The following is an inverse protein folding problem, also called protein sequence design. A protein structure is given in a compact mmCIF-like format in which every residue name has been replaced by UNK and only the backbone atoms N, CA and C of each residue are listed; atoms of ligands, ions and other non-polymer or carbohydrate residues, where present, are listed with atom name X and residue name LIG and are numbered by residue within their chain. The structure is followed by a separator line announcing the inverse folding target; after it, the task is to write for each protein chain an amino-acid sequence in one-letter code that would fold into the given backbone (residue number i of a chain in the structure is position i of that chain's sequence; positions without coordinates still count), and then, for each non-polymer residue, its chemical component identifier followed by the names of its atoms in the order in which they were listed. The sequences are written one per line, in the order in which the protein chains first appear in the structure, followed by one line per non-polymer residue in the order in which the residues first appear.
data_IF_753198702046
#
_entry.id   IF_753198702046
#
_cell.length_a   1.000
_cell.length_b   1.000
_cell.length_c   1.000
_cell.angle_alpha   90.00
_cell.angle_beta   90.00
_cell.angle_gamma   90.00
#
_symmetry.space_group_name_H-M   'P 1'
#
loop_
_entity.id
_entity.type
_entity.pdbx_description
1 polymer ?
#
# COMPACT_ATOMS: atom_id res chain seq x y z
N UNK A 1 -14.11 13.06 -12.45
CA UNK A 1 -12.62 12.58 -11.21
C UNK A 1 -11.75 13.81 -11.69
N UNK A 2 -11.12 13.79 -12.97
CA UNK A 2 -9.95 14.85 -13.39
C UNK A 2 -10.37 16.38 -13.29
N UNK A 3 -11.59 17.01 -12.64
CA UNK A 3 -11.39 18.35 -12.26
C UNK A 3 -11.34 18.50 -10.79
N UNK A 4 -11.67 16.99 -10.03
CA UNK A 4 -11.11 17.43 -8.63
C UNK A 4 -9.82 17.10 -8.57
N UNK A 5 -8.87 16.51 -8.89
CA UNK A 5 -7.54 16.20 -8.77
C UNK A 5 -6.81 17.08 -8.82
N UNK A 6 -7.16 17.60 -10.56
CA UNK A 6 -6.30 19.41 -10.71
C UNK A 6 -6.43 20.20 -9.67
N UNK A 7 -7.74 20.36 -9.07
CA UNK A 7 -7.78 21.45 -8.02
C UNK A 7 -7.26 20.84 -6.47
N UNK A 8 -6.77 19.60 -6.78
CA UNK A 8 -5.95 19.64 -5.42
C UNK A 8 -4.51 20.05 -5.42
N UNK A 9 -4.22 19.66 -6.57
CA UNK A 9 -3.01 19.65 -7.21
C UNK A 9 -2.77 21.44 -7.19
N UNK A 10 -3.51 22.22 -7.50
CA UNK A 10 -3.57 23.80 -7.61
C UNK A 10 -3.73 24.30 -6.11
N UNK A 11 -4.18 23.81 -5.26
CA UNK A 11 -4.37 23.99 -3.62
C UNK A 11 -3.05 23.82 -2.61
N UNK A 12 -2.37 22.67 -3.21
CA UNK A 12 -1.36 22.23 -2.65
C UNK A 12 0.07 23.46 -2.91
N UNK A 13 -0.30 24.20 -3.91
CA UNK A 13 1.38 24.73 -3.88
C UNK A 13 1.05 26.01 -3.98
N UNK A 14 -0.18 26.64 -3.21
CA UNK A 14 -0.84 27.98 -2.75
C UNK A 14 -0.22 28.35 -1.82
N UNK A 15 0.19 27.25 -0.55
CA UNK A 15 -0.13 27.53 0.86
C UNK A 15 1.07 27.75 1.71
N UNK A 16 2.01 27.68 0.72
CA UNK A 16 3.63 27.79 1.60
C UNK A 16 3.80 29.66 1.80
N UNK A 17 2.94 30.43 1.10
CA UNK A 17 3.12 32.14 1.54
C UNK A 17 2.54 32.61 2.21
N UNK A 18 2.06 32.32 3.15
CA UNK A 18 0.96 33.19 4.47
C UNK A 18 1.25 32.73 5.45
N UNK A 19 2.75 33.17 5.89
CA UNK A 19 3.11 32.96 7.63
C UNK A 19 2.29 34.17 8.03
N UNK A 20 1.00 34.01 8.47
CA UNK A 20 0.22 35.12 9.58
C UNK A 20 -0.25 34.31 10.95
N UNK A 21 0.81 34.50 11.72
CA UNK A 21 0.36 33.79 13.20
C UNK A 21 -1.28 33.88 13.21
N UNK A 22 -2.14 32.79 13.29
CA UNK A 22 -3.43 32.61 13.77
C UNK A 22 -3.39 32.95 15.36
N UNK A 23 -3.94 33.71 15.59
CA UNK A 23 -4.19 34.20 17.15
C UNK A 23 -5.01 32.84 17.87
N UNK A 24 -4.43 32.16 18.44
CA UNK A 24 -4.53 30.84 19.14
C UNK A 24 -5.53 31.64 20.50
N UNK A 25 -6.84 31.83 20.28
CA UNK A 25 -7.93 32.13 21.81
C UNK A 25 -9.18 31.91 20.71
N UNK A 26 -9.35 30.12 20.56
CA UNK A 26 -10.61 29.79 20.69
C UNK A 26 -10.63 28.11 21.70
N UNK A 27 -10.87 27.89 22.93
CA UNK A 27 -10.50 26.35 22.76
C UNK A 27 -11.23 25.18 21.83
N UNK A 28 -10.56 25.45 20.93
CA UNK A 28 -11.19 24.78 19.56
C UNK A 28 -11.96 23.15 20.36
N UNK A 29 -12.84 23.35 20.61
CA UNK A 29 -13.99 22.03 21.06
C UNK A 29 -13.36 20.61 20.19
N UNK A 30 -12.77 19.89 20.97
CA UNK A 30 -12.46 18.56 20.36
C UNK A 30 -13.63 17.63 19.84
N UNK A 31 -13.83 17.89 18.68
CA UNK A 31 -14.66 16.73 17.13
C UNK A 31 -14.40 15.16 17.81
N UNK A 32 -15.53 14.78 18.42
CA UNK A 32 -15.65 12.75 18.62
C UNK A 32 -15.09 12.55 17.53
N UNK A 33 -14.79 11.69 16.85
CA UNK A 33 -14.23 11.16 15.73
C UNK A 33 -14.48 9.55 16.18
N UNK A 34 -15.28 8.75 15.46
CA UNK A 34 -15.52 7.15 15.50
C UNK A 34 -14.59 6.50 14.42
N UNK A 35 -14.10 5.25 14.27
CA UNK A 35 -13.16 4.13 13.51
C UNK A 35 -13.73 4.81 12.06
N UNK A 36 -15.44 4.13 12.06
CA UNK A 36 -16.35 4.10 10.87
C UNK A 36 -16.18 5.60 10.35
N UNK A 37 -16.18 6.58 10.91
CA UNK A 37 -16.17 8.20 10.23
C UNK A 37 -14.56 8.32 9.77
N UNK A 38 -13.78 8.24 10.62
CA UNK A 38 -12.64 8.09 9.70
C UNK A 38 -12.12 7.44 8.53
N UNK A 39 -12.32 6.27 8.30
CA UNK A 39 -12.71 5.20 7.97
C UNK A 39 -12.82 5.71 6.38
N UNK A 40 -14.57 6.30 6.40
CA UNK A 40 -15.20 6.85 5.63
C UNK A 40 -13.91 7.77 5.00
N UNK A 41 -13.98 8.84 5.87
CA UNK A 41 -13.01 9.89 5.59
C UNK A 41 -11.46 9.82 4.91
N UNK A 42 -10.99 8.46 4.90
CA UNK A 42 -9.51 8.06 4.37
C UNK A 42 -10.23 7.47 2.98
N UNK A 43 -10.84 6.92 2.38
CA UNK A 43 -11.40 6.22 1.65
C UNK A 43 -12.04 7.44 0.52
N UNK A 44 -12.74 8.78 1.22
CA UNK A 44 -13.17 9.44 0.34
C UNK A 44 -12.06 10.24 -0.27
N UNK A 45 -11.09 10.64 1.09
CA UNK A 45 -10.49 12.20 0.96
C UNK A 45 -9.54 11.77 0.94
N UNK A 46 -8.68 11.16 1.04
CA UNK A 46 -6.87 10.80 1.31
C UNK A 46 -6.47 10.84 -0.42
N UNK A 47 -5.90 11.42 -0.85
CA UNK A 47 -4.86 11.70 -1.92
C UNK A 47 -4.52 10.78 -2.47
N UNK A 48 -3.57 9.90 -1.55
CA UNK A 48 -2.90 8.87 -1.83
C UNK A 48 -3.94 7.51 -2.09
N UNK A 49 -4.63 7.18 -1.46
CA UNK A 49 -6.10 6.69 -2.21
C UNK A 49 -6.33 6.70 -3.66
N UNK A 50 -6.77 7.82 -3.70
CA UNK A 50 -7.26 8.47 -5.07
C UNK A 50 -6.29 8.16 -6.07
N UNK A 51 -4.46 8.73 -5.60
CA UNK A 51 -4.09 8.51 -6.60
C UNK A 51 -3.54 7.15 -7.02
N UNK A 52 -3.53 6.20 -6.10
CA UNK A 52 -3.46 4.72 -6.34
C UNK A 52 -4.62 4.36 -6.82
N UNK A 53 -6.08 4.18 -6.61
CA UNK A 53 -7.36 3.95 -7.52
C UNK A 53 -7.20 4.25 -8.90
N UNK A 54 -6.41 6.08 -9.29
CA UNK A 54 -5.84 6.28 -10.52
C UNK A 54 -4.91 5.46 -11.53
N UNK A 55 -4.22 5.13 -10.36
CA UNK A 55 -2.79 3.96 -10.90
C UNK A 55 -3.14 2.51 -11.38
N UNK A 56 -4.13 2.56 -10.90
CA UNK A 56 -4.57 1.00 -10.56
C UNK A 56 -5.65 1.15 -11.96
N UNK A 57 -6.33 1.76 -12.43
CA UNK A 57 -7.03 2.40 -13.60
C UNK A 57 -6.76 2.47 -14.99
N UNK A 58 -5.28 2.96 -14.50
CA UNK A 58 -4.58 3.33 -15.92
C UNK A 58 -3.54 1.67 -16.20
N UNK A 59 -3.25 1.16 -15.10
CA UNK A 59 -2.71 0.04 -15.32
C UNK A 59 -3.71 -1.07 -16.09
N UNK A 60 -5.16 -1.11 -16.15
CA UNK A 60 -6.20 -1.68 -16.67
C UNK A 60 -6.59 -1.37 -17.62
N UNK A 61 -6.40 -0.08 -18.11
CA UNK A 61 -6.45 0.48 -19.31
C UNK A 61 -5.13 0.26 -20.12
N UNK A 62 -4.23 0.24 -19.84
CA UNK A 62 -2.79 0.14 -20.37
C UNK A 62 -2.54 -1.92 -20.74
N UNK A 63 -2.88 -2.44 -20.13
CA UNK A 63 -3.41 -3.84 -20.36
C UNK A 63 -4.32 -4.22 -21.52
N UNK A 64 -5.32 -3.80 -21.28
CA UNK A 64 -6.43 -3.15 -22.19
C UNK A 64 -5.76 -3.10 -23.63
N UNK A 65 -5.53 -2.09 -23.74
CA UNK A 65 -4.76 -1.19 -24.89
C UNK A 65 -3.68 -2.13 -25.28
N UNK A 66 -2.54 -2.88 -24.59
CA UNK A 66 -1.75 -3.60 -25.29
C UNK A 66 -2.83 -5.19 -25.89
N UNK A 67 -3.74 -5.40 -25.64
CA UNK A 67 -4.49 -6.54 -26.13
C UNK A 67 -5.62 -6.13 -27.75
N UNK A 68 -4.94 -4.49 -27.82
CA UNK A 68 -5.70 -3.78 -28.66
C UNK A 68 -5.07 -3.43 -30.14
N UNK A 69 -5.83 -3.63 -31.83
CA UNK A 69 -4.34 -2.97 -32.67
C UNK A 69 -3.93 -1.39 -32.48
N UNK A 70 -2.27 -1.96 -32.27
CA UNK A 70 -1.20 -1.06 -32.35
C UNK A 70 -1.88 0.19 -33.85
N UNK A 71 -2.00 1.16 -33.96
CA UNK A 71 -2.05 2.16 -35.09
C UNK A 71 -0.96 3.12 -35.06
N UNK A 72 0.22 3.43 -35.90
CA UNK A 72 1.06 3.96 -35.48
C UNK A 72 1.40 4.72 -37.15
N UNK A 73 1.37 5.94 -36.92
CA UNK A 73 0.88 7.26 -38.10
C UNK A 73 2.54 7.66 -38.15
N UNK A 74 3.18 7.41 -38.83
CA UNK A 74 4.77 8.36 -39.41
C UNK A 74 4.69 9.11 -40.76
N UNK A 75 5.42 10.29 -40.45
CA UNK A 75 5.39 11.21 -41.64
C UNK A 75 6.90 11.47 -42.11
N UNK A 76 7.25 11.01 -42.94
CA UNK A 76 9.01 11.80 -43.09
C UNK A 76 8.89 12.83 -43.87
N UNK A 77 8.84 14.08 -43.61
CA UNK A 77 9.30 15.21 -44.75
C UNK A 77 10.37 14.82 -45.71
N UNK A 78 10.50 15.54 -46.59
CA UNK A 78 10.70 15.49 -47.93
C UNK A 78 12.12 15.66 -47.14
N UNK A 79 13.32 15.37 -47.97
CA UNK A 79 15.06 15.48 -47.38
C UNK A 79 15.74 14.81 -48.75
N UNK A 80 16.81 14.88 -48.05
CA UNK A 80 18.15 14.49 -49.20
C UNK A 80 18.50 13.09 -48.77
N UNK A 81 18.85 12.02 -49.59
CA UNK A 81 18.94 10.79 -49.09
C UNK A 81 20.12 10.51 -50.71
N UNK A 82 21.43 10.15 -49.79
CA UNK A 82 22.69 9.37 -50.80
C UNK A 82 22.39 11.07 -52.32
N UNK A 83 22.69 12.18 -51.93
CA UNK A 83 22.59 13.36 -52.99
C UNK A 83 21.40 13.58 -53.81
N UNK A 84 20.63 12.90 -53.52
CA UNK A 84 19.25 12.80 -54.22
C UNK A 84 17.39 13.45 -53.32
N UNK A 85 17.27 14.11 -54.05
CA UNK A 85 15.90 14.12 -53.00
C UNK A 85 15.07 13.29 -52.88
N UNK A 86 14.36 13.14 -51.80
CA UNK A 86 13.53 12.53 -51.45
C UNK A 86 12.50 12.83 -51.29
N UNK A 87 11.05 13.27 -52.17
CA UNK A 87 9.28 13.48 -51.70
C UNK A 87 9.32 12.85 -50.36
N UNK A 88 8.00 13.62 -49.88
CA UNK A 88 7.36 13.08 -48.50
C UNK A 88 6.97 12.09 -48.57
N UNK A 89 7.39 10.93 -47.89
CA UNK A 89 6.47 9.91 -47.36
C UNK A 89 6.08 9.35 -46.17
N UNK A 90 4.40 8.96 -46.57
CA UNK A 90 3.86 8.61 -44.66
C UNK A 90 3.51 7.29 -45.27
N UNK A 91 3.61 6.81 -43.80
CA UNK A 91 3.00 4.99 -43.04
C UNK A 91 2.11 5.00 -42.05
N UNK A 92 1.16 4.39 -42.61
CA UNK A 92 0.37 3.53 -41.40
C UNK A 92 0.71 2.48 -41.19
N UNK A 93 1.04 2.65 -40.13
CA UNK A 93 1.00 0.80 -39.64
C UNK A 93 0.17 0.42 -38.95
N UNK A 94 -0.44 -1.21 -38.95
CA UNK A 94 -1.02 -1.68 -38.08
C UNK A 94 -0.87 -3.03 -37.29
N UNK A 95 -0.55 -3.06 -36.60
CA UNK A 95 -0.09 -4.36 -35.60
C UNK A 95 -0.99 -4.79 -34.33
N UNK A 96 -1.35 -6.30 -34.75
CA UNK A 96 -2.89 -6.72 -34.00
C UNK A 96 -2.02 -7.96 -33.88
N UNK A 97 -2.10 -8.00 -32.16
CA UNK A 97 -1.68 -9.42 -31.45
C UNK A 97 -2.85 -9.97 -31.43
N UNK A 98 -2.97 -11.47 -32.08
CA UNK A 98 -4.00 -12.52 -32.54
C UNK A 98 -3.76 -13.33 -31.51
N UNK A 99 -3.15 -13.09 -30.48
CA UNK A 99 -3.31 -13.99 -28.74
C UNK A 99 -1.36 -14.78 -28.99
N UNK A 100 -0.94 -15.19 -28.01
CA UNK A 100 0.73 -15.74 -28.41
C UNK A 100 1.45 -15.75 -29.38
N UNK A 101 0.62 -16.53 -30.13
CA UNK A 101 1.50 -17.46 -31.46
C UNK A 101 1.47 -16.87 -32.15
N UNK A 102 0.21 -15.66 -32.28
CA UNK A 102 -0.16 -14.52 -33.68
C UNK A 102 -0.03 -13.36 -33.41
N UNK A 103 0.86 -13.29 -35.04
CA UNK A 103 0.91 -11.33 -34.83
C UNK A 103 0.50 -11.04 -35.92
N UNK A 104 -0.31 -10.27 -36.32
CA UNK A 104 -1.18 -9.45 -37.89
C UNK A 104 -0.49 -7.78 -38.00
N UNK A 105 1.09 -7.80 -38.95
CA UNK A 105 1.11 -6.56 -38.81
C UNK A 105 0.66 -5.85 -40.19
N UNK A 106 -0.05 -4.94 -40.48
CA UNK A 106 -0.01 -4.09 -41.61
C UNK A 106 0.42 -2.87 -41.99
N UNK A 107 1.43 -2.49 -43.00
CA UNK A 107 1.67 -1.06 -43.41
C UNK A 107 0.74 -0.80 -44.91
N UNK A 108 0.77 0.12 -44.38
CA UNK A 108 0.53 0.90 -45.42
C UNK A 108 1.22 2.51 -45.97
N UNK A 109 2.23 2.49 -47.12
CA UNK A 109 2.87 3.49 -47.39
C UNK A 109 2.63 4.44 -48.70
N UNK A 110 2.33 5.55 -48.17
CA UNK A 110 2.17 6.59 -49.51
C UNK A 110 3.74 7.57 -49.81
N UNK A 111 3.82 6.93 -51.13
CA UNK A 111 5.38 7.74 -51.60
C UNK A 111 5.04 8.61 -52.69
N UNK A 112 6.03 9.78 -52.80
CA UNK A 112 5.87 10.53 -54.13
C UNK A 112 6.57 10.28 -55.36
N UNK A 113 6.56 9.91 -55.93
CA UNK A 113 7.64 9.96 -57.03
C UNK A 113 7.99 11.19 -58.22
N UNK A 114 8.38 11.83 -57.93
CA UNK A 114 9.38 13.11 -58.87
C UNK A 114 8.92 12.57 -60.34
N UNK A 115 9.66 11.81 -60.68
CA UNK A 115 9.61 11.67 -61.92
C UNK A 115 8.31 11.66 -62.58
N UNK A 116 6.79 11.23 -61.82
CA UNK A 116 5.84 11.26 -62.75
C UNK A 116 4.56 12.16 -61.96
N UNK A 117 5.11 12.81 -60.97
CA UNK A 117 4.17 13.82 -60.11
C UNK A 117 3.50 12.89 -59.74
N UNK A 118 3.25 11.49 -59.21
CA UNK A 118 2.30 10.48 -58.93
C UNK A 118 2.70 10.31 -57.43
N UNK A 119 1.34 9.57 -56.70
CA UNK A 119 1.55 9.18 -55.41
C UNK A 119 1.48 7.57 -55.55
N UNK A 120 2.10 6.98 -55.20
CA UNK A 120 1.91 5.61 -55.21
C UNK A 120 2.36 5.24 -53.56
N UNK A 121 0.79 4.76 -53.70
CA UNK A 121 0.65 4.14 -52.76
C UNK A 121 1.10 2.57 -52.42
N UNK A 122 1.86 1.59 -51.19
CA UNK A 122 2.66 0.45 -51.37
C UNK A 122 1.55 0.13 -50.35
N UNK A 123 1.19 -1.00 -50.18
CA UNK A 123 0.48 -1.93 -48.72
C UNK A 123 1.34 -3.25 -48.58
N UNK A 124 1.37 -3.83 -47.36
CA UNK A 124 1.93 -4.73 -46.43
C UNK A 124 0.94 -5.46 -45.83
N UNK A 125 0.59 -6.48 -45.87
CA UNK A 125 -0.12 -7.45 -44.98
C UNK A 125 0.79 -8.85 -44.21
N UNK A 126 1.05 -8.49 -43.29
CA UNK A 126 2.17 -10.15 -42.66
C UNK A 126 1.13 -10.45 -41.39
N UNK A 127 1.09 -11.69 -41.67
CA UNK A 127 0.86 -12.74 -40.92
C UNK A 127 2.48 -13.86 -40.34
N UNK A 128 2.54 -13.10 -38.97
CA UNK A 128 3.29 -13.89 -38.59
C UNK A 128 2.63 -15.13 -37.41
N UNK A 129 3.73 -16.15 -37.60
CA UNK A 129 3.17 -17.25 -36.30
C UNK A 129 4.73 -17.96 -35.91
N UNK A 130 4.81 -17.26 -34.43
CA UNK A 130 5.49 -18.07 -33.45
C UNK A 130 5.51 -19.80 -32.85
N UNK A 131 6.18 -20.57 -33.22
CA UNK A 131 6.09 -21.32 -33.21
C UNK A 131 6.14 -21.80 -31.54
N UNK A 132 7.17 -21.08 -30.73
CA UNK A 132 7.41 -21.27 -29.40
C UNK A 132 7.18 -20.19 -28.54
N UNK A 133 6.27 -19.75 -28.94
CA UNK A 133 5.95 -18.96 -27.60
C UNK A 133 5.42 -18.94 -26.62
N UNK A 134 6.19 -18.41 -25.17
CA UNK A 134 6.15 -18.75 -23.96
C UNK A 134 4.66 -18.87 -23.34
N UNK A 135 3.81 -19.17 -23.13
CA UNK A 135 2.39 -19.06 -22.69
C UNK A 135 2.29 -17.76 -21.71
N UNK A 136 1.23 -17.01 -21.93
CA UNK A 136 1.09 -15.85 -20.58
C UNK A 136 0.41 -16.59 -19.68
N UNK A 137 1.06 -16.39 -18.43
CA UNK A 137 1.00 -16.71 -17.05
C UNK A 137 -0.51 -15.80 -16.62
N UNK A 138 -1.51 -15.91 -16.54
CA UNK A 138 -3.16 -16.20 -16.13
C UNK A 138 -2.81 -15.00 -14.76
N UNK A 139 -1.43 -14.56 -14.09
CA UNK A 139 -1.38 -14.32 -12.51
C UNK A 139 -1.73 -12.87 -12.39
N UNK A 140 -1.64 -12.37 -13.57
CA UNK A 140 -2.33 -10.39 -13.72
C UNK A 140 -3.06 -9.84 -12.70
N UNK A 141 -4.48 -10.38 -13.27
CA UNK A 141 -5.65 -10.19 -12.63
C UNK A 141 -5.57 -10.35 -10.96
N UNK A 142 -5.43 -11.39 -10.57
CA UNK A 142 -5.50 -12.25 -9.67
C UNK A 142 -4.33 -11.11 -8.11
N UNK A 143 -3.21 -10.88 -9.16
CA UNK A 143 -2.22 -10.31 -8.45
C UNK A 143 -2.76 -8.99 -7.98
N UNK A 144 -2.98 -8.18 -9.25
CA UNK A 144 -3.64 -7.23 -9.19
C UNK A 144 -4.66 -6.88 -8.10
N UNK A 145 -5.82 -8.06 -7.59
CA UNK A 145 -6.74 -8.22 -6.70
C UNK A 145 -6.16 -7.98 -5.75
N UNK A 146 -5.15 -8.95 -5.25
CA UNK A 146 -4.85 -9.24 -3.87
C UNK A 146 -3.71 -7.21 -3.78
N UNK A 147 -3.31 -7.11 -4.63
CA UNK A 147 -2.40 -5.73 -4.59
C UNK A 147 -3.81 -4.82 -4.08
N UNK A 148 -4.34 -4.54 -4.32
CA UNK A 148 -5.63 -3.87 -4.15
C UNK A 148 -6.10 -4.24 -2.96
N UNK A 149 -6.07 -5.26 -2.49
CA UNK A 149 -6.82 -5.33 -1.19
C UNK A 149 -5.63 -5.44 0.24
N UNK A 150 -4.33 -5.94 -0.22
CA UNK A 150 -3.55 -5.04 0.99
C UNK A 150 -3.24 -3.13 0.93
N UNK A 151 -3.31 -3.03 0.02
CA UNK A 151 -3.43 -1.29 0.34
C UNK A 151 -4.60 -0.73 1.19
N UNK A 152 -5.68 -1.31 0.67
CA UNK A 152 -7.21 -1.46 1.55
C UNK A 152 -7.14 -1.25 2.77
N UNK A 153 -5.96 -2.71 3.28
CA UNK A 153 -5.73 -2.96 4.55
C UNK A 153 -4.67 -2.35 4.89
N UNK A 154 -4.02 -1.78 4.51
CA UNK A 154 -2.89 -0.73 4.76
C UNK A 154 -3.44 0.48 5.47
N UNK A 155 -4.09 0.85 4.56
CA UNK A 155 -5.09 2.10 4.92
C UNK A 155 -5.88 2.27 6.48
N UNK A 156 -6.25 0.79 6.62
CA UNK A 156 -7.45 0.23 7.35
C UNK A 156 -6.34 0.51 8.61
N UNK A 157 -4.87 -0.23 8.70
CA UNK A 157 -4.22 -0.33 9.98
C UNK A 157 -3.55 1.15 10.50
N UNK A 158 -3.05 1.74 8.85
CA UNK A 158 -2.87 3.23 9.33
C UNK A 158 -3.87 4.17 10.02
N UNK A 159 -4.95 4.11 9.66
CA UNK A 159 -6.06 4.59 10.34
C UNK A 159 -6.28 4.28 11.60
N UNK A 160 -6.11 3.11 12.12
CA UNK A 160 -6.49 2.10 13.86
C UNK A 160 -4.97 2.81 14.03
N UNK A 161 -4.09 2.93 13.65
CA UNK A 161 -2.75 3.32 14.36
C UNK A 161 -2.98 4.69 14.52
N UNK A 162 -2.99 5.18 13.86
CA UNK A 162 -3.29 7.12 14.14
C UNK A 162 -4.58 7.39 15.04
N UNK A 163 -5.62 6.75 15.02
CA UNK A 163 -6.34 6.62 16.33
C UNK A 163 -5.90 5.93 17.72
N UNK A 164 -5.29 5.22 17.81
CA UNK A 164 -5.02 4.55 18.75
C UNK A 164 -4.17 5.40 19.73
N UNK A 165 -2.70 5.60 18.54
CA UNK A 165 -1.91 6.78 19.48
C UNK A 165 -2.52 7.84 19.54
N UNK A 166 -3.07 8.42 18.92
CA UNK A 166 -3.79 9.68 19.57
C UNK A 166 -4.56 9.67 20.95
N UNK A 167 -5.32 8.49 20.84
CA UNK A 167 -6.36 8.21 22.19
C UNK A 167 -5.33 8.25 23.61
N UNK A 168 -4.49 7.14 23.19
CA UNK A 168 -3.16 6.99 24.02
C UNK A 168 -2.39 8.30 24.30
N UNK A 169 -2.40 8.88 23.70
CA UNK A 169 -1.52 10.71 24.29
C UNK A 169 -2.85 11.68 24.76
N UNK A 170 -4.25 11.39 24.65
CA UNK A 170 -4.78 11.72 25.15
C UNK A 170 -5.20 11.37 26.85
N UNK A 171 -5.53 10.35 26.47
CA UNK A 171 -5.61 9.66 27.84
C UNK A 171 -4.24 9.96 28.73
N UNK A 172 -2.82 9.71 28.04
CA UNK A 172 -1.98 10.45 29.36
C UNK A 172 -1.87 11.84 29.58
N UNK A 173 -2.36 13.00 28.63
CA UNK A 173 -2.40 14.11 28.91
C UNK A 173 -3.35 14.28 30.02
N UNK A 174 -4.38 13.33 29.98
CA UNK A 174 -5.79 13.96 31.13
C UNK A 174 -5.16 13.40 32.55
N UNK A 175 -4.54 11.90 32.48
CA UNK A 175 -3.54 11.58 33.98
C UNK A 175 -2.74 12.38 34.52
N UNK A 176 -1.67 13.18 32.92
CA UNK A 176 -0.77 13.96 33.69
C UNK A 176 -1.06 15.15 34.35
N UNK A 177 -2.67 15.71 33.87
CA UNK A 177 -3.18 16.95 34.53
C UNK A 177 -3.57 16.32 35.87
N UNK A 178 -4.30 15.62 35.96
CA UNK A 178 -4.90 15.01 37.16
C UNK A 178 -3.62 15.08 38.12
N UNK A 179 -2.48 14.42 38.18
CA UNK A 179 -1.82 14.39 38.74
C UNK A 179 -0.79 15.92 38.96
N UNK A 180 -0.96 16.55 37.98
CA UNK A 180 -0.68 17.70 38.45
C UNK A 180 -1.29 18.77 39.25
N UNK A 181 -2.26 18.39 39.37
CA UNK A 181 -4.26 18.93 40.22
C UNK A 181 -3.54 18.33 41.47
N UNK A 182 -3.33 16.92 41.41
CA UNK A 182 -2.73 16.23 43.03
C UNK A 182 -1.82 16.89 43.66
N UNK A 183 -0.84 17.17 42.88
CA UNK A 183 0.97 17.59 43.58
C UNK A 183 0.50 19.22 44.07
N UNK A 184 -0.08 19.94 43.20
CA UNK A 184 -0.94 21.58 43.77
C UNK A 184 -1.65 21.30 44.95
N UNK A 185 -2.51 20.53 45.05
CA UNK A 185 -3.31 20.42 46.38
C UNK A 185 -2.52 19.41 47.49
N UNK A 186 -1.59 18.73 47.38
CA UNK A 186 -0.66 18.18 48.19
C UNK A 186 0.39 19.32 48.44
N UNK A 187 0.98 20.26 47.68
CA UNK A 187 1.60 21.34 48.30
C UNK A 187 1.00 22.42 49.26
N UNK A 188 -0.24 22.26 48.66
CA UNK A 188 -1.60 23.54 49.75
C UNK A 188 -1.44 22.85 50.91
N UNK A 189 -1.50 21.34 51.01
CA UNK A 189 -2.12 20.66 52.48
C UNK A 189 -0.37 20.93 52.82
N UNK A 190 0.40 20.86 52.61
CA UNK A 190 1.94 20.72 53.26
C UNK A 190 2.30 22.29 53.44
N UNK A 191 2.01 23.43 53.16
CA UNK A 191 1.77 24.83 53.63
C UNK A 191 1.47 25.03 54.99
N UNK A 192 0.52 23.80 55.19
CA UNK A 192 -0.73 24.22 56.75
C UNK A 192 0.43 23.66 57.39
N UNK A 193 1.75 23.02 57.70
CA UNK A 193 1.99 22.12 58.33
C UNK A 193 3.00 23.18 58.85
N UNK A 194 3.37 23.64 60.26
CA UNK A 194 4.93 24.11 60.63
C UNK A 194 5.52 23.49 60.57
N UNK A 195 7.20 24.69 59.81
CA UNK A 195 8.31 23.86 59.17
C UNK A 195 8.32 22.84 58.10
N UNK A 196 6.96 22.57 57.77
CA UNK A 196 7.79 21.69 56.28
C UNK A 196 8.20 22.25 55.23
N UNK A 197 9.51 21.47 54.84
CA UNK A 197 9.72 22.08 53.56
C UNK A 197 9.57 21.63 52.67
N UNK A 198 8.93 22.37 51.46
CA UNK A 198 8.15 22.03 50.10
C UNK A 198 9.01 22.30 49.13
N UNK A 199 10.40 22.34 49.27
CA UNK A 199 11.48 22.21 48.17
C UNK A 199 11.35 21.20 46.94
N UNK A 200 10.98 19.70 47.63
CA UNK A 200 11.12 18.49 46.94
C UNK A 200 9.29 18.90 46.10
N UNK A 201 8.26 18.93 46.68
CA UNK A 201 7.15 19.28 46.25
C UNK A 201 7.27 20.47 45.05
N UNK A 202 8.16 21.50 45.55
CA UNK A 202 7.90 22.32 44.05
C UNK A 202 8.50 21.54 42.75
N UNK A 203 10.00 21.15 43.28
CA UNK A 203 10.71 20.58 42.18
C UNK A 203 9.80 19.55 41.12
N UNK A 204 9.15 18.91 42.03
CA UNK A 204 8.04 17.63 41.32
C UNK A 204 7.00 17.74 40.35
N UNK A 205 6.57 19.51 40.97
CA UNK A 205 5.40 20.36 40.58
C UNK A 205 5.82 20.87 39.01
N UNK A 206 7.18 21.52 39.07
CA UNK A 206 7.60 21.73 38.04
C UNK A 206 8.28 20.68 37.02
N UNK A 207 8.46 19.74 37.32
CA UNK A 207 8.93 18.68 36.64
C UNK A 207 7.76 18.15 35.76
N UNK A 208 6.92 17.91 36.65
CA UNK A 208 5.04 17.22 35.87
C UNK A 208 4.63 18.43 35.36
N UNK A 209 4.99 19.78 35.16
CA UNK A 209 4.74 21.06 34.37
C UNK A 209 5.10 20.30 33.20
N UNK A 210 6.29 20.67 33.28
CA UNK A 210 7.46 20.27 31.77
C UNK A 210 6.90 19.08 31.10
N UNK A 211 7.01 17.90 31.96
CA UNK A 211 6.16 16.89 31.14
C UNK A 211 5.11 16.86 30.77
N UNK A 212 3.85 17.66 31.12
CA UNK A 212 2.81 17.55 30.67
C UNK A 212 2.45 18.73 29.28
N UNK A 213 3.58 19.67 29.20
CA UNK A 213 3.78 20.61 28.22
C UNK A 213 4.61 19.89 27.05
N UNK A 214 5.38 18.74 26.85
CA UNK A 214 5.84 17.79 26.19
C UNK A 214 4.85 17.13 25.77
N UNK A 215 3.98 16.35 26.31
CA UNK A 215 2.92 15.69 25.89
C UNK A 215 1.99 16.74 25.13
N UNK A 216 1.53 17.72 26.04
CA UNK A 216 0.38 18.60 24.78
C UNK A 216 1.40 18.80 23.56
N UNK A 217 2.31 19.10 23.40
CA UNK A 217 3.25 19.32 22.29
C UNK A 217 3.63 18.44 21.23
N UNK A 218 3.58 16.87 21.95
CA UNK A 218 3.46 15.82 20.85
C UNK A 218 2.12 15.52 20.10
N UNK A 219 0.62 15.59 21.57
CA UNK A 219 -0.74 15.71 21.06
C UNK A 219 -0.87 16.92 19.81
N UNK A 220 -0.62 17.95 20.08
CA UNK A 220 -0.85 18.98 18.71
C UNK A 220 0.14 18.36 17.61
N UNK A 221 1.03 17.99 17.53
CA UNK A 221 1.16 17.19 16.75
C UNK A 221 0.77 15.94 15.75
N UNK A 222 0.40 14.74 16.50
CA UNK A 222 -0.64 13.89 16.33
C UNK A 222 -2.33 14.02 15.70
N UNK A 223 -2.48 15.53 16.35
CA UNK A 223 -3.89 15.53 15.59
C UNK A 223 -3.43 16.36 14.50
N UNK A 224 -2.29 17.13 14.37
CA UNK A 224 -1.98 18.13 12.81
C UNK A 224 -1.84 16.75 11.74
N UNK A 225 -1.10 15.50 12.58
CA UNK A 225 -0.88 14.52 11.33
C UNK A 225 -2.01 13.52 10.95
N UNK A 226 -3.09 13.30 11.97
CA UNK A 226 -4.10 12.63 11.58
C UNK A 226 -5.35 13.87 10.65
N UNK A 227 -5.35 15.24 11.35
CA UNK A 227 -6.29 15.49 10.18
C UNK A 227 -5.20 15.55 8.75
N UNK A 228 -4.18 16.01 8.37
CA UNK A 228 -3.62 15.77 6.93
C UNK A 228 -3.54 14.41 6.60
N UNK A 229 -3.83 13.39 7.15
CA UNK A 229 -4.32 12.10 6.91
C UNK A 229 -5.72 11.68 6.52
N UNK A 230 -6.49 12.18 7.14
CA UNK A 230 -7.71 12.21 6.79
C UNK A 230 -8.40 13.27 5.63
N UNK A 231 -6.75 13.91 5.45
CA UNK A 231 -7.80 14.90 4.37
C UNK A 231 -8.19 16.42 4.63
N UNK A 232 -8.28 16.25 6.00
CA UNK A 232 -9.06 17.82 6.47
C UNK A 232 -7.86 19.21 6.19
N UNK A 233 -8.34 20.17 5.63
CA UNK A 233 -7.11 21.21 5.30
C UNK A 233 -7.12 22.37 6.80
N UNK A 234 -8.34 21.89 7.42
CA UNK A 234 -8.68 23.25 9.13
C UNK A 234 -8.38 22.25 10.27
N UNK A 235 -6.81 22.29 10.55
CA UNK A 235 -6.72 22.04 11.84
C UNK A 235 -7.50 21.49 12.78
N UNK A 236 -8.83 20.95 12.27
CA UNK A 236 -9.81 19.99 13.48
C UNK A 236 -8.66 19.05 14.44
N UNK A 237 -9.26 19.51 16.00
CA UNK A 237 -8.68 18.46 16.95
C UNK A 237 -9.92 17.34 17.09
N UNK A 238 -9.93 15.97 17.26
CA UNK A 238 -10.47 15.16 16.97
C UNK A 238 -10.00 14.54 18.65
N UNK A 239 -11.40 13.85 19.42
CA UNK A 239 -11.28 12.64 20.50
C UNK A 239 -12.03 11.24 19.92
N UNK A 240 -10.68 10.38 19.41
CA UNK A 240 -11.18 9.25 19.07
C UNK A 240 -12.08 8.56 19.93
N UNK A 241 -13.17 8.17 19.19
CA UNK A 241 -13.97 7.16 20.94
C UNK A 241 -14.06 5.82 19.94
N UNK A 242 -13.10 5.03 20.70
CA UNK A 242 -12.67 3.54 20.32
C UNK A 242 -12.79 2.81 21.72
N UNK A 243 -14.21 2.00 21.49
CA UNK A 243 -13.76 0.42 22.34
C UNK A 243 -13.54 -0.75 21.53
N UNK A 244 -12.67 -1.38 22.58
CA UNK A 244 -12.43 -2.70 22.00
C UNK A 244 -12.54 -3.90 22.30
N UNK A 245 -12.83 -4.80 22.18
CA UNK A 245 -13.50 -6.19 22.31
C UNK A 245 -12.35 -7.12 22.22
N UNK A 246 -12.04 -8.38 23.22
CA UNK A 246 -11.09 -9.49 23.53
C UNK A 246 -11.55 -10.23 22.44
N UNK A 247 -11.70 -10.62 21.58
CA UNK A 247 -12.18 -11.79 20.75
C UNK A 247 -11.27 -12.95 21.62
N UNK A 248 -11.72 -14.31 22.03
CA UNK A 248 -11.66 -15.57 21.69
C UNK A 248 -10.96 -16.19 20.86
N UNK A 249 -9.98 -16.12 20.17
CA UNK A 249 -9.77 -17.31 18.53
C UNK A 249 -8.99 -18.06 18.77
N UNK A 250 -8.66 -19.37 18.33
CA UNK A 250 -7.91 -20.39 18.35
C UNK A 250 -7.21 -20.09 16.78
N UNK A 251 -6.02 -20.18 17.72
CA UNK A 251 -5.03 -19.77 16.51
C UNK A 251 -4.33 -21.10 15.79
N UNK A 252 -4.92 -21.85 15.47
CA UNK A 252 -4.32 -23.13 14.78
C UNK A 252 -3.27 -22.41 13.98
N UNK A 253 -2.20 -22.74 14.24
CA UNK A 253 -0.90 -22.26 13.42
C UNK A 253 -0.58 -22.83 11.75
N UNK A 254 -1.27 -23.94 11.50
CA UNK A 254 -1.34 -24.76 10.53
C UNK A 254 -2.39 -24.20 9.45
N UNK A 255 -3.50 -23.84 9.75
CA UNK A 255 -4.93 -23.18 9.04
C UNK A 255 -4.16 -21.83 8.50
N UNK A 256 -3.45 -20.92 9.36
CA UNK A 256 -3.02 -19.87 9.56
C UNK A 256 -2.13 -19.22 8.27
N UNK A 257 -0.69 -20.57 8.39
CA UNK A 257 -0.08 -21.08 7.10
C UNK A 257 -0.64 -21.09 6.36
N UNK A 258 -1.54 -21.90 5.57
CA UNK A 258 -2.17 -21.98 4.66
C UNK A 258 -2.83 -20.93 3.93
N UNK A 259 -3.17 -20.14 5.11
CA UNK A 259 -4.25 -18.45 4.62
C UNK A 259 -3.33 -17.79 4.02
N UNK A 260 -1.84 -17.77 4.72
CA UNK A 260 -1.04 -16.63 4.34
C UNK A 260 -0.02 -17.24 2.97
N UNK A 261 -0.04 -18.22 2.98
CA UNK A 261 0.78 -19.15 1.29
C UNK A 261 -0.38 -18.91 0.37
N UNK A 262 -1.54 -18.50 0.67
CA UNK A 262 -2.43 -18.68 -0.59
C UNK A 262 -2.99 -17.08 -1.06
N UNK A 263 -2.88 -16.12 0.46
CA UNK A 263 -3.04 -14.67 0.08
C UNK A 263 -1.73 -14.18 -0.38
N UNK A 264 -0.83 -14.74 0.09
CA UNK A 264 0.89 -13.53 0.36
C UNK A 264 1.28 -13.06 -1.28
N UNK A 265 1.11 -12.16 -1.69
CA UNK A 265 1.41 -12.02 -3.34
C UNK A 265 3.02 -11.95 -3.68
N UNK A 266 4.18 -11.58 -3.17
CA UNK A 266 5.12 -11.96 -2.75
C UNK A 266 5.27 -13.19 -3.17
N UNK A 267 4.79 -14.37 -2.19
CA UNK A 267 4.83 -15.99 -2.41
C UNK A 267 4.14 -16.02 -3.73
N UNK A 268 3.31 -15.79 -4.32
CA UNK A 268 3.10 -15.45 -5.56
C UNK A 268 3.38 -15.08 -6.51
N UNK A 269 4.01 -14.00 -6.72
CA UNK A 269 5.29 -13.63 -7.67
C UNK A 269 6.16 -14.30 -7.43
N UNK A 270 6.73 -14.87 -6.60
CA UNK A 270 8.15 -15.97 -6.69
C UNK A 270 7.70 -16.81 -7.04
N UNK A 271 6.86 -17.47 -7.07
CA UNK A 271 6.08 -19.00 -8.14
C UNK A 271 6.03 -18.73 -9.11
N UNK A 272 5.21 -17.64 -9.41
CA UNK A 272 5.46 -17.35 -11.25
C UNK A 272 6.33 -17.07 -11.64
N UNK A 273 7.31 -16.52 -11.16
CA UNK A 273 9.06 -16.35 -11.48
C UNK A 273 9.60 -17.59 -11.48
N UNK A 274 9.93 -18.34 -10.72
CA UNK A 274 9.97 -20.25 -10.61
C UNK A 274 9.14 -20.63 -12.06
N UNK A 275 8.16 -20.96 -12.06
CA UNK A 275 7.61 -21.53 -13.70
C UNK A 275 7.68 -20.35 -14.57
N UNK A 276 7.90 -19.28 -14.65
CA UNK A 276 8.80 -18.78 -16.10
C UNK A 276 9.99 -19.06 -16.41
N UNK A 277 11.10 -19.59 -14.99
CA UNK A 277 12.42 -19.58 -15.20
C UNK A 277 12.56 -21.37 -15.98
N UNK A 278 11.57 -22.24 -15.17
CA UNK A 278 11.10 -23.33 -15.46
C UNK A 278 10.69 -23.51 -17.29
N UNK A 279 10.31 -22.78 -17.43
CA UNK A 279 9.26 -22.77 -18.45
C UNK A 279 10.37 -22.41 -19.53
N UNK A 280 11.22 -21.70 -19.54
CA UNK A 280 12.36 -20.76 -19.70
C UNK A 280 13.61 -22.37 -21.04
N UNK A 281 13.85 -22.22 -19.32
CA UNK A 281 15.24 -23.55 -19.67
C UNK A 281 14.35 -24.69 -20.28
N UNK A 282 13.05 -25.50 -19.85
CA UNK A 282 12.14 -26.92 -20.71
C UNK A 282 12.42 -26.07 -22.22
N UNK A 283 11.85 -24.61 -22.97
CA UNK A 283 11.85 -24.49 -24.20
C UNK A 283 13.31 -24.67 -24.75
N UNK A 284 14.08 -23.92 -24.29
CA UNK A 284 15.47 -23.86 -24.62
C UNK A 284 15.80 -25.49 -25.16
N UNK A 285 15.46 -26.91 -23.63
CA UNK A 285 16.03 -27.78 -23.93
C UNK A 285 15.38 -28.73 -25.19
N UNK A 286 14.01 -28.36 -25.23
CA UNK A 286 13.06 -29.01 -26.24
C UNK A 286 13.39 -28.34 -27.94
N UNK A 287 13.64 -26.92 -27.68
CA UNK A 287 14.27 -26.26 -29.51
C UNK A 287 15.67 -26.56 -29.64
N UNK A 288 16.67 -26.62 -28.85
CA UNK A 288 17.91 -26.57 -28.75
C UNK A 288 18.31 -25.70 -29.97
N UNK A 289 17.84 -24.27 -29.00
CA UNK A 289 18.48 -23.21 -30.23
C UNK A 289 17.72 -22.91 -31.00
N UNK A 290 16.80 -23.89 -31.64
CA UNK A 290 16.03 -23.56 -32.89
C UNK A 290 14.77 -22.54 -32.61
N UNK A 291 14.92 -21.36 -33.22
CA UNK A 291 13.77 -20.26 -33.79
C UNK A 291 12.81 -20.71 -34.83
N UNK A 292 11.73 -20.89 -34.68
CA UNK A 292 10.72 -21.29 -35.81
C UNK A 292 9.35 -20.33 -35.79
N UNK A 293 9.58 -19.51 -37.42
CA UNK A 293 9.00 -18.54 -37.65
C UNK A 293 8.02 -18.83 -38.92
N UNK A 294 6.82 -19.00 -38.88
CA UNK A 294 5.88 -18.78 -39.54
C UNK A 294 5.67 -17.28 -40.31
N UNK A 295 5.47 -16.79 -41.60
CA UNK A 295 5.31 -15.68 -42.03
C UNK A 295 4.06 -15.98 -43.32
N UNK A 296 3.21 -15.61 -43.53
CA UNK A 296 2.82 -15.04 -44.48
C UNK A 296 2.50 -13.45 -44.98
N UNK A 297 3.13 -13.17 -46.27
CA UNK A 297 3.38 -11.61 -46.87
C UNK A 297 2.26 -11.57 -47.50
N UNK A 298 0.96 -10.55 -47.55
CA UNK A 298 0.35 -9.84 -48.86
C UNK A 298 0.67 -8.50 -49.52
N UNK A 299 1.76 -8.60 -50.41
CA UNK A 299 1.99 -7.11 -50.93
C UNK A 299 1.32 -6.42 -51.80
N UNK A 300 0.66 -5.07 -51.96
CA UNK A 300 -0.06 -4.74 -52.53
C UNK A 300 0.98 -3.26 -53.36
N UNK A 301 1.28 -3.79 -54.45
CA UNK A 301 2.26 -2.82 -55.64
C UNK A 301 1.84 -2.60 -56.64
N UNK A 302 1.47 -1.41 -57.10
CA UNK A 302 0.38 -0.62 -57.67
C UNK A 302 1.14 -0.09 -58.92
N UNK A 303 2.89 -0.59 -59.15
CA UNK A 303 3.32 0.03 -60.01
C UNK A 303 4.69 -0.90 -60.86
N UNK A 304 4.19 -1.41 -62.07
CA UNK A 304 5.41 -1.34 -63.18
C UNK A 304 5.16 -0.57 -63.87
N UNK A 305 6.00 -1.06 -64.48
CA UNK A 305 6.08 0.41 -65.76
C UNK A 305 5.55 -0.58 -67.34
N UNK A 306 4.75 -1.53 -66.87
CA UNK A 306 4.16 -2.06 -67.90
C UNK A 306 2.81 -2.55 -67.49
N UNK A 307 2.06 -1.96 -67.73
CA UNK A 307 0.22 -2.77 -67.63
C UNK A 307 0.20 -4.35 -67.92
N UNK A 308 0.89 -4.45 -68.46
CA UNK A 308 0.71 -5.89 -68.93
C UNK A 308 1.35 -7.26 -67.97
N UNK A 309 2.34 -6.87 -67.37
CA UNK A 309 2.79 -7.59 -66.20
C UNK A 309 2.77 -7.32 -65.29
N UNK A 310 1.97 -6.15 -64.23
CA UNK A 310 1.90 -5.70 -62.63
C UNK A 310 0.86 -6.98 -62.46
N UNK A 311 0.98 -7.86 -61.90
CA UNK A 311 0.24 -8.40 -60.70
C UNK A 311 0.18 -7.24 -59.65
N UNK A 312 -1.03 -6.69 -59.39
CA UNK A 312 -1.46 -5.95 -58.55
C UNK A 312 -1.54 -6.79 -56.93
N UNK A 313 -1.14 -7.78 -56.63
CA UNK A 313 -1.03 -8.47 -55.48
C UNK A 313 -0.17 -9.37 -55.49
N UNK A 314 0.94 -9.69 -54.54
CA UNK A 314 1.77 -10.60 -54.81
C UNK A 314 1.28 -10.81 -53.31
N UNK A 315 2.04 -12.54 -52.86
CA UNK A 315 1.94 -12.99 -51.87
C UNK A 315 2.87 -13.74 -51.72
N UNK A 316 3.67 -13.84 -50.60
CA UNK A 316 4.65 -14.87 -50.05
C UNK A 316 4.28 -16.02 -48.99
N UNK A 317 4.96 -16.79 -48.72
CA UNK A 317 4.90 -17.69 -47.55
C UNK A 317 6.27 -18.21 -47.22
N UNK A 318 6.51 -17.84 -45.91
CA UNK A 318 8.12 -18.16 -45.66
C UNK A 318 8.46 -18.94 -44.41
N UNK A 319 8.65 -19.77 -44.05
CA UNK A 319 9.04 -20.53 -43.38
C UNK A 319 10.83 -19.93 -42.95
N UNK A 320 10.95 -19.50 -41.69
CA UNK A 320 12.14 -18.97 -41.16
C UNK A 320 12.68 -20.26 -40.50
N UNK A 321 13.74 -20.72 -40.41
CA UNK A 321 14.23 -21.37 -38.96
C UNK A 321 15.56 -20.67 -39.09
N UNK A 322 16.18 -20.57 -37.70
CA UNK A 322 17.20 -19.96 -37.48
C UNK A 322 17.43 -21.03 -35.87
N UNK A 323 18.67 -20.96 -36.27
CA UNK A 323 19.79 -21.57 -35.07
C UNK A 323 20.74 -20.95 -34.85
N UNK A 324 20.53 -20.54 -33.35
CA UNK A 324 21.59 -19.85 -32.78
C UNK A 324 22.95 -20.68 -32.62
N UNK A 325 24.54 -20.67 -32.78
CA UNK A 325 25.68 -20.98 -33.06
C UNK A 325 26.25 -20.92 -31.91
N UNK A 326 25.93 -19.85 -30.89
CA UNK A 326 26.73 -19.42 -29.93
C UNK A 326 26.26 -21.14 -28.81
N UNK A 327 27.84 -20.53 -28.22
CA UNK A 327 27.99 -21.79 -27.29
C UNK A 327 26.88 -22.13 -26.46
N UNK A 328 26.13 -23.06 -26.59
CA UNK A 328 25.02 -23.06 -26.21
C UNK A 328 25.06 -23.61 -24.96
N UNK A 329 26.26 -24.28 -24.51
CA UNK A 329 26.04 -24.67 -22.85
C UNK A 329 26.03 -23.82 -22.13
N UNK A 330 26.72 -22.16 -22.21
CA UNK A 330 26.76 -21.10 -21.51
C UNK A 330 25.06 -20.41 -21.47
N UNK A 331 24.04 -20.76 -22.37
CA UNK A 331 23.11 -20.45 -22.58
C UNK A 331 22.28 -21.37 -21.45
N UNK A 332 22.87 -22.39 -21.31
CA UNK A 332 22.13 -23.31 -20.64
C UNK A 332 22.25 -23.25 -19.06
N UNK A 333 22.90 -23.25 -18.97
CA UNK A 333 24.12 -23.09 -17.54
C UNK A 333 22.98 -21.57 -17.23
N UNK A 334 22.42 -20.83 -17.49
CA UNK A 334 23.05 -19.59 -17.08
C UNK A 334 20.96 -19.64 -16.89
N UNK A 335 20.26 -20.46 -17.89
CA UNK A 335 18.61 -20.27 -17.36
C UNK A 335 18.95 -21.95 -16.22
N UNK A 336 19.80 -22.71 -16.06
CA UNK A 336 19.75 -23.64 -14.63
C UNK A 336 19.79 -22.54 -13.54
N UNK A 337 20.66 -22.05 -13.67
CA UNK A 337 21.16 -21.24 -13.10
C UNK A 337 19.91 -19.70 -12.26
N UNK A 338 19.45 -19.82 -13.51
CA UNK A 338 18.14 -18.57 -13.32
C UNK A 338 17.31 -19.60 -12.44
N UNK A 339 16.96 -20.50 -12.99
CA UNK A 339 15.81 -21.59 -12.28
C UNK A 339 16.51 -21.72 -10.99
N UNK A 340 17.58 -21.96 -10.55
CA UNK A 340 17.99 -22.71 -8.82
C UNK A 340 17.89 -21.13 -7.99
N UNK A 341 18.52 -20.05 -8.67
CA UNK A 341 18.33 -18.97 -8.33
C UNK A 341 16.39 -18.71 -7.88
N UNK A 342 15.74 -19.20 -9.17
CA UNK A 342 14.70 -18.82 -8.43
C UNK A 342 13.23 -19.56 -7.58
N UNK A 343 14.11 -20.80 -7.34
CA UNK A 343 13.46 -21.85 -6.63
C UNK A 343 14.60 -21.27 -5.28
N UNK A 344 15.95 -21.14 -5.26
CA UNK A 344 16.02 -20.22 -4.02
C UNK A 344 15.32 -19.02 -3.29
N UNK A 345 14.63 -18.02 -4.26
CA UNK A 345 14.16 -17.01 -3.77
C UNK A 345 13.13 -17.55 -3.51
N UNK A 346 11.92 -18.41 -3.71
CA UNK A 346 10.88 -19.20 -2.94
C UNK A 346 11.21 -19.63 -2.28
N UNK A 347 12.19 -20.32 -1.48
CA UNK A 347 12.67 -20.96 -0.39
C UNK A 347 12.78 -19.64 1.09
N UNK A 348 13.16 -18.66 0.55
CA UNK A 348 13.53 -17.88 1.23
C UNK A 348 12.74 -16.85 1.79
N UNK A 349 11.32 -16.78 0.84
CA UNK A 349 10.22 -15.87 0.98
C UNK A 349 8.98 -17.02 1.80
N UNK A 350 9.12 -18.31 1.82
CA UNK A 350 8.28 -19.20 2.48
C UNK A 350 8.86 -19.20 3.81
N UNK A 351 9.79 -19.07 4.31
CA UNK A 351 10.50 -19.30 5.14
C UNK A 351 10.29 -18.28 5.84
N UNK A 352 10.87 -16.69 5.53
CA UNK A 352 10.63 -15.36 5.94
C UNK A 352 9.04 -15.52 6.45
N UNK A 353 8.12 -15.70 5.51
CA UNK A 353 6.28 -15.50 5.94
C UNK A 353 6.23 -16.24 7.12
N UNK A 354 6.96 -17.73 6.95
CA UNK A 354 6.58 -18.53 8.24
C UNK A 354 7.43 -17.89 9.90
N UNK A 355 8.60 -17.17 9.65
CA UNK A 355 8.77 -16.64 10.81
C UNK A 355 7.89 -15.64 11.25
N UNK A 356 7.23 -14.26 10.14
CA UNK A 356 6.61 -13.50 10.13
C UNK A 356 5.25 -13.95 11.16
N UNK A 357 4.69 -15.00 10.60
CA UNK A 357 3.75 -15.79 10.89
C UNK A 357 3.45 -16.34 12.15
N UNK A 358 4.90 -16.62 12.88
CA UNK A 358 5.21 -17.05 14.52
C UNK A 358 5.19 -16.18 15.33
N UNK A 359 5.86 -15.22 14.96
CA UNK A 359 6.07 -13.55 15.37
C UNK A 359 4.81 -12.99 15.60
N UNK A 360 3.96 -12.54 14.51
CA UNK A 360 2.58 -12.46 14.89
C UNK A 360 1.96 -13.09 15.59
N UNK A 361 1.58 -14.54 15.51
CA UNK A 361 0.79 -15.36 15.96
C UNK A 361 1.14 -14.94 18.14
N UNK A 362 2.81 -15.32 18.32
CA UNK A 362 3.25 -14.73 19.74
C UNK A 362 2.88 -13.56 19.98
N UNK A 363 2.66 -12.30 19.10
CA UNK A 363 2.59 -11.09 19.15
C UNK A 363 1.17 -10.97 19.78
N UNK A 364 -0.09 -11.68 19.49
CA UNK A 364 -1.21 -11.88 19.54
C UNK A 364 -1.43 -12.77 21.42
N UNK A 365 -0.61 -13.47 21.30
CA UNK A 365 -0.48 -14.31 22.33
C UNK A 365 -0.26 -13.25 23.56
N UNK A 366 0.87 -12.78 23.18
CA UNK A 366 1.63 -11.86 24.65
C UNK A 366 0.31 -10.82 24.88
N UNK A 367 -0.26 -10.15 23.58
CA UNK A 367 -1.15 -9.25 23.88
C UNK A 367 -2.06 -9.82 24.34
N UNK A 368 -2.42 -10.56 24.66
CA UNK A 368 -3.68 -11.43 25.28
C UNK A 368 -3.27 -11.38 27.08
N UNK A 369 -2.19 -12.06 27.01
CA UNK A 369 -1.81 -12.35 28.06
C UNK A 369 -1.51 -10.88 29.00
N UNK A 370 -1.15 -10.20 28.41
CA UNK A 370 -0.68 -8.59 29.27
C UNK A 370 -2.28 -8.29 29.39
N UNK A 371 -3.53 -8.27 28.71
CA UNK A 371 -4.64 -7.56 28.65
C UNK A 371 -5.34 -8.60 30.06
N UNK A 372 -5.23 -9.68 30.45
CA UNK A 372 -5.36 -10.08 31.01
C UNK A 372 -4.51 -10.08 32.58
N UNK A 373 -3.16 -9.45 32.80
CA UNK A 373 -2.56 -8.75 33.62
C UNK A 373 -3.65 -7.56 34.19
N UNK A 374 -3.51 -6.74 33.08
CA UNK A 374 -3.81 -5.66 33.13
C UNK A 374 -5.15 -5.51 33.76
N UNK A 375 -5.73 -6.26 33.89
CA UNK A 375 -7.87 -6.81 34.18
C UNK A 375 -7.30 -7.01 35.75
N UNK A 376 -6.37 -8.21 36.12
CA UNK A 376 -5.81 -8.74 37.15
C UNK A 376 -5.65 -6.76 37.99
N UNK A 377 -4.58 -6.14 37.71
CA UNK A 377 -4.11 -4.69 38.23
C UNK A 377 -5.29 -3.96 38.18
N UNK A 378 -6.31 -3.71 37.63
CA UNK A 378 -7.48 -3.32 37.38
C UNK A 378 -8.43 -3.58 38.93
N UNK A 379 -8.43 -4.79 39.06
CA UNK A 379 -9.31 -5.24 40.08
C UNK A 379 -9.16 -4.71 41.42
N UNK A 380 -7.17 -5.30 41.90
CA UNK A 380 -6.33 -4.61 42.36
C UNK A 380 -6.83 -2.84 42.90
N UNK A 381 -6.60 -2.46 41.92
CA UNK A 381 -6.59 -0.99 42.20
C UNK A 381 -7.91 -0.31 42.87
N UNK A 382 -8.67 -1.36 42.37
CA UNK A 382 -10.64 -0.95 42.68
C UNK A 382 -10.56 -1.47 43.84
N UNK A 383 -9.90 -2.49 44.59
CA UNK A 383 -10.11 -3.15 46.01
C UNK A 383 -9.04 -2.18 46.98
N UNK A 384 -7.89 -1.77 46.30
CA UNK A 384 -7.52 -0.30 47.17
C UNK A 384 -7.98 1.05 47.20
N UNK A 385 -8.84 1.47 46.17
CA UNK A 385 -9.36 2.00 46.39
C UNK A 385 -10.85 2.02 47.44
N UNK A 386 -11.56 0.69 47.52
CA UNK A 386 -12.38 0.65 48.26
C UNK A 386 -12.06 1.02 49.47
N UNK A 387 -11.10 -0.03 50.37
CA UNK A 387 -10.25 0.19 51.10
C UNK A 387 -9.84 1.39 51.67
N UNK A 388 -9.44 2.28 51.05
CA UNK A 388 -8.80 3.85 51.11
C UNK A 388 -9.96 4.85 51.57
N UNK A 389 -11.39 4.32 50.96
CA UNK A 389 -12.25 5.05 51.49
C UNK A 389 -12.60 4.45 52.75
N UNK A 390 -12.89 2.86 52.85
CA UNK A 390 -13.48 2.76 54.84
C UNK A 390 -12.46 3.43 55.67
N UNK A 391 -11.47 3.72 55.13
CA UNK A 391 -10.19 3.74 56.22
C UNK A 391 -10.31 5.66 55.89
N UNK A 392 -11.16 6.21 55.18
CA UNK A 392 -11.36 7.73 55.33
C UNK A 392 -12.18 7.88 56.04
N UNK A 393 -13.04 7.38 55.92
CA UNK A 393 -14.63 7.36 56.69
C UNK A 393 -14.10 7.27 58.25
N UNK A 394 -12.99 6.16 58.85
CA UNK A 394 -12.74 5.30 59.57
C UNK A 394 -11.75 7.09 60.63
N UNK A 395 -11.50 7.94 59.69
CA UNK A 395 -10.53 8.78 60.07
C UNK A 395 -9.10 8.66 60.37
N UNK A 396 -8.62 7.52 59.44
CA UNK A 396 -6.87 6.69 59.39
C UNK A 396 -6.13 7.49 58.21
N UNK A 397 -6.99 7.77 57.41
CA UNK A 397 -6.25 8.41 56.39
C UNK A 397 -7.02 9.90 56.08
N UNK A 398 -5.86 10.61 54.93
CA UNK A 398 -6.43 11.37 54.68
C UNK A 398 -7.16 11.37 53.72
N UNK A 399 -7.67 13.06 53.08
CA UNK A 399 -8.46 13.05 51.79
C UNK A 399 -7.43 12.88 50.26
N UNK A 400 -6.00 13.59 50.63
CA UNK A 400 -5.15 13.51 49.91
C UNK A 400 -4.36 11.89 49.56
N UNK A 401 -4.66 10.88 50.60
CA UNK A 401 -4.50 9.58 50.17
C UNK A 401 -5.16 8.78 49.33
N UNK A 402 -6.65 9.16 49.88
CA UNK A 402 -7.94 8.52 48.81
C UNK A 402 -7.76 9.30 47.37
N UNK A 403 -7.33 10.53 47.38
CA UNK A 403 -7.27 10.80 45.80
C UNK A 403 -5.88 10.17 44.95
N UNK A 404 -4.92 10.36 45.77
CA UNK A 404 -3.89 9.24 45.34
C UNK A 404 -4.16 8.29 44.85
N UNK A 405 -5.16 6.79 45.48
CA UNK A 405 -5.47 6.20 45.66
C UNK A 405 -6.45 6.15 44.06
N UNK A 406 -7.35 7.08 43.99
CA UNK A 406 -8.09 6.93 42.67
C UNK A 406 -7.19 7.62 41.69
N UNK A 407 -6.65 8.22 41.40
CA UNK A 407 -5.43 8.70 40.44
C UNK A 407 -4.71 7.00 39.97
N UNK A 408 -4.47 6.30 41.06
CA UNK A 408 -4.06 4.86 40.55
C UNK A 408 -4.71 4.10 40.17
N UNK A 409 -6.21 4.22 40.30
CA UNK A 409 -7.33 3.20 39.57
C UNK A 409 -7.39 3.64 38.55
N UNK A 410 -7.17 5.35 38.12
CA UNK A 410 -7.35 5.79 36.85
C UNK A 410 -6.25 4.98 35.56
N UNK A 411 -5.60 5.29 36.48
CA UNK A 411 -4.21 4.77 35.65
C UNK A 411 -3.85 3.16 34.80
N UNK A 412 -4.58 2.32 36.27
CA UNK A 412 -4.61 1.06 35.71
C UNK A 412 -5.70 0.67 35.45
N UNK A 413 -6.82 1.79 35.12
CA UNK A 413 -8.21 1.68 33.94
C UNK A 413 -7.65 2.03 32.69
N UNK A 414 -6.89 2.93 32.34
CA UNK A 414 -6.41 3.50 31.28
C UNK A 414 -5.40 2.22 30.84
N UNK A 415 -4.17 1.85 31.26
CA UNK A 415 -3.54 0.73 31.15
C UNK A 415 -4.15 -0.47 30.50
N UNK A 416 -5.32 -1.06 31.30
CA UNK A 416 -6.10 -2.02 30.87
C UNK A 416 -6.84 -1.72 29.86
N UNK A 417 -7.34 -0.21 29.13
CA UNK A 417 -8.04 -0.07 27.84
C UNK A 417 -7.14 0.12 26.66
N UNK A 418 -6.03 0.62 27.45
CA UNK A 418 -4.64 0.75 26.19
C UNK A 418 -4.29 -0.65 25.98
N UNK A 419 -4.09 -2.04 27.17
CA UNK A 419 -3.51 -3.07 26.26
C UNK A 419 -4.71 -3.91 25.21
N UNK A 420 -5.92 -3.49 25.30
CA UNK A 420 -7.04 -4.10 24.68
C UNK A 420 -6.79 -3.42 23.39
N UNK A 421 -6.50 -2.34 23.02
CA UNK A 421 -6.31 -1.90 21.79
C UNK A 421 -4.90 -2.40 21.28
N UNK A 422 -3.96 -2.55 22.20
CA UNK A 422 -2.89 -3.50 21.70
C UNK A 422 -2.82 -4.50 21.08
N UNK A 423 -3.80 -5.50 22.21
CA UNK A 423 -4.48 -6.34 21.68
C UNK A 423 -5.21 -6.41 20.25
N UNK A 424 -5.97 -5.76 19.70
CA UNK A 424 -6.55 -5.73 18.62
C UNK A 424 -5.79 -4.92 17.65
N UNK A 425 -4.92 -3.93 17.70
CA UNK A 425 -3.95 -4.00 16.85
C UNK A 425 -2.78 -4.89 16.41
N UNK A 426 -2.55 -6.32 17.17
CA UNK A 426 -1.58 -7.23 16.93
C UNK A 426 -2.84 -8.48 16.23
N UNK A 427 -3.88 -8.24 16.55
CA UNK A 427 -4.74 -9.55 15.55
C UNK A 427 -5.21 -8.60 14.27
N UNK A 428 -5.55 -7.66 14.05
CA UNK A 428 -5.82 -6.69 12.42
C UNK A 428 -4.05 -7.08 11.51
N UNK A 429 -3.13 -7.05 12.47
CA UNK A 429 -1.82 -7.30 11.87
C UNK A 429 -1.30 -8.67 11.60
N UNK A 430 -2.08 -9.64 12.17
CA UNK A 430 -1.93 -10.72 11.86
C UNK A 430 -3.03 -11.60 10.71
N UNK A 431 -4.22 -10.82 10.84
CA UNK A 431 -5.09 -10.98 10.03
C UNK A 431 -4.83 -10.60 8.48
N UNK A 432 -4.15 -8.98 8.57
CA UNK A 432 -3.65 -8.47 7.35
C UNK A 432 -2.97 -9.41 6.66
N UNK A 433 -1.49 -10.51 7.63
CA UNK A 433 -0.75 -11.11 7.02
C UNK A 433 -1.50 -12.40 6.57
N UNK A 434 -2.81 -13.05 7.16
CA UNK A 434 -3.21 -13.53 6.08
C UNK A 434 -3.77 -13.25 5.42
N UNK A 435 -4.29 -11.72 4.45
CA UNK A 435 -4.68 -11.63 3.33
C UNK A 435 -6.39 -11.75 3.79
N UNK A 436 -6.77 -11.32 5.00
CA UNK A 436 -8.22 -11.11 5.15
C UNK A 436 -8.97 -10.05 5.09
N UNK A 437 -10.15 -9.56 4.71
CA UNK A 437 -10.61 -8.18 4.54
C UNK A 437 -10.83 -7.47 6.05
N UNK A 438 -9.58 -6.99 5.83
CA UNK A 438 -9.76 -5.83 7.32
C UNK A 438 -10.74 -4.72 7.33
N UNK A 439 -11.40 -4.42 6.47
CA UNK A 439 -12.23 -3.19 5.85
C UNK A 439 -14.04 -3.91 6.75
N UNK A 440 -13.67 -5.47 6.42
CA UNK A 440 -15.07 -6.11 7.22
C UNK A 440 -15.34 -6.29 8.56
N UNK A 441 -13.46 -6.51 8.74
CA UNK A 441 -12.95 -7.42 10.29
C UNK A 441 -12.73 -6.62 11.30
N UNK A 442 -12.32 -5.29 11.27
CA UNK A 442 -12.07 -3.99 12.34
C UNK A 442 -13.06 -3.71 12.92
N UNK A 443 -14.22 -3.61 12.80
CA UNK A 443 -15.46 -3.39 13.60
C UNK A 443 -15.59 -4.60 14.36
N UNK A 444 -15.68 -5.73 14.02
CA UNK A 444 -15.28 -6.87 15.11
C UNK A 444 -14.53 -7.23 16.46
N UNK A 445 -13.14 -5.98 16.37
CA UNK A 445 -12.60 -5.46 17.22
C UNK A 445 -12.46 -4.42 17.59
N UNK A 446 -12.48 -3.51 17.40
CA UNK A 446 -12.59 -2.17 17.48
C UNK A 446 -13.66 -1.14 16.99
N UNK A 447 -15.13 -0.94 17.84
CA UNK A 447 -16.11 0.13 17.61
C UNK A 447 -16.18 1.31 18.25
#
# INVERSE_FOLDING_TARGET
MKNRVLKALTVGLLIVICSGCPKLSRAAELKPITLAEALDLVFEQNTSHALFLWEQELLEKREALEKHPKITARTEPAGVRNGKFAGPEGSISLNVPLGQYFELDGTIRVGFDEKRLDVKPTGSLTLNYNFFALPETETSERLAQQQRQAQVNTLVLQTVDQLVQLKKKLDLSKQEEAHLKYLEASLEAARLTPNYDDLDLRKDLRKQAETLADIQKELQQLQLQLGAFLGESEGALYDPQISTDVLELDLAEEELKEEVFASSPQLQEAKARLTRAQQELDLERKTRGWDLKASGDLNLNQSGPDPASSQPVNWKMSLTATKTLYPRNIVLEELELAAAQAEHDLEMQESALLAQLRTAVQGVRSARAMVQLKSEHLAEAQADLKLRHRQYEAGLVTELQVQETALALQRAADDHAHSKMDYAQRLLDLWNLCGRDLRSLVFAVIN
#
